data_IF_935004721237
#
_entry.id   IF_935004721237
#
_cell.length_a   1.000
_cell.length_b   1.000
_cell.length_c   1.000
_cell.angle_alpha   90.00
_cell.angle_beta   90.00
_cell.angle_gamma   90.00
#
_symmetry.space_group_name_H-M   'P 1'
#
loop_
_entity.id
_entity.type
_entity.pdbx_description
1 polymer ?
#
# COMPACT_ATOMS: atom_id res chain seq x y z
N UNK A 1 -2.19 13.52 -13.39
CA UNK A 1 -3.24 12.75 -12.67
C UNK A 1 -3.79 11.91 -13.63
N UNK A 2 -3.97 10.27 -13.53
CA UNK A 2 -4.70 9.51 -14.62
C UNK A 2 -6.00 10.26 -14.33
N UNK A 3 -6.83 9.16 -15.70
CA UNK A 3 -8.07 9.80 -15.92
C UNK A 3 -9.03 8.61 -15.40
N UNK A 4 -9.37 8.94 -14.26
CA UNK A 4 -10.01 7.80 -13.24
C UNK A 4 -11.77 8.06 -13.07
N UNK A 5 -12.00 9.78 -13.39
CA UNK A 5 -13.71 10.11 -13.82
C UNK A 5 -13.84 9.81 -15.16
N UNK A 6 -12.98 9.52 -16.18
CA UNK A 6 -13.84 8.81 -17.16
C UNK A 6 -13.80 7.51 -17.39
N UNK A 7 -13.37 6.67 -16.65
CA UNK A 7 -13.05 5.50 -16.30
C UNK A 7 -14.19 5.07 -15.87
N UNK A 8 -14.53 6.24 -14.55
CA UNK A 8 -15.51 5.81 -13.98
C UNK A 8 -17.04 6.20 -14.28
N UNK A 9 -16.90 7.41 -15.22
CA UNK A 9 -18.67 7.77 -16.16
C UNK A 9 -18.31 6.79 -16.99
N UNK A 10 -17.25 5.79 -17.61
CA UNK A 10 -17.84 4.89 -18.39
C UNK A 10 -18.87 3.95 -17.60
N UNK A 11 -18.55 3.36 -16.33
CA UNK A 11 -19.16 2.32 -15.67
C UNK A 11 -20.69 3.01 -15.12
N UNK A 12 -21.26 4.65 -15.56
CA UNK A 12 -22.11 4.68 -15.37
C UNK A 12 -22.41 5.27 -14.03
N UNK A 13 -21.47 5.15 -12.98
CA UNK A 13 -21.66 5.38 -11.61
C UNK A 13 -20.89 6.97 -11.31
N UNK A 14 -20.06 7.18 -12.25
CA UNK A 14 -18.95 8.21 -11.79
C UNK A 14 -17.91 8.13 -10.87
N UNK A 15 -17.10 8.73 -10.84
CA UNK A 15 -16.31 8.74 -9.20
C UNK A 15 -17.25 9.68 -7.80
N UNK A 16 -17.45 8.85 -7.06
CA UNK A 16 -17.86 9.63 -5.44
C UNK A 16 -17.29 10.40 -5.16
N UNK A 17 -17.13 11.63 -5.05
CA UNK A 17 -16.81 13.07 -4.59
C UNK A 17 -15.89 12.65 -3.16
N UNK A 18 -15.67 11.93 -2.21
CA UNK A 18 -14.80 11.64 -1.22
C UNK A 18 -13.72 10.44 -1.75
N UNK A 19 -14.18 9.54 -2.78
CA UNK A 19 -13.01 9.20 -3.26
C UNK A 19 -12.29 10.41 -4.45
N UNK A 20 -12.85 11.07 -5.02
CA UNK A 20 -12.25 12.21 -5.77
C UNK A 20 -11.58 12.60 -4.63
N UNK A 21 -11.42 13.31 -3.52
CA UNK A 21 -10.88 13.90 -2.94
C UNK A 21 -9.62 12.93 -2.46
N UNK A 22 -9.51 11.94 -2.35
CA UNK A 22 -8.52 11.62 -2.05
C UNK A 22 -7.77 11.02 -2.82
N UNK A 23 -8.10 10.71 -4.22
CA UNK A 23 -6.92 10.43 -5.27
C UNK A 23 -6.47 12.19 -5.53
N UNK A 24 -7.23 13.00 -5.29
CA UNK A 24 -6.42 14.49 -5.28
C UNK A 24 -5.19 14.64 -4.28
N UNK A 25 -5.52 14.09 -3.21
CA UNK A 25 -4.42 14.29 -2.05
C UNK A 25 -3.32 13.32 -2.41
N UNK A 26 -3.43 12.15 -3.04
CA UNK A 26 -2.74 11.04 -3.39
C UNK A 26 -1.73 11.72 -4.78
N UNK A 27 -2.26 12.44 -5.51
CA UNK A 27 -1.74 12.84 -6.60
C UNK A 27 -0.69 14.59 -6.29
N UNK A 28 -0.99 15.00 -5.02
CA UNK A 28 -0.21 16.02 -4.82
C UNK A 28 1.15 15.52 -3.24
N UNK A 29 0.51 14.45 -2.77
CA UNK A 29 1.81 13.89 -2.14
C UNK A 29 2.13 12.42 -2.27
N UNK A 30 2.28 11.28 -3.14
CA UNK A 30 2.37 10.12 -3.38
C UNK A 30 3.06 9.46 -2.19
N UNK A 31 2.51 9.05 -1.12
CA UNK A 31 2.83 8.98 0.42
C UNK A 31 3.07 7.08 0.00
N UNK A 32 2.91 6.56 -1.20
CA UNK A 32 3.55 4.97 -1.43
C UNK A 32 4.76 5.13 -0.96
N UNK A 33 5.42 4.54 -0.24
CA UNK A 33 6.64 3.79 0.64
C UNK A 33 6.50 2.84 -0.84
N UNK A 34 6.92 2.32 -2.19
CA UNK A 34 7.33 1.79 -2.84
C UNK A 34 8.89 0.95 -2.63
N UNK A 35 9.10 0.40 -2.52
CA UNK A 35 10.53 -0.08 -2.45
C UNK A 35 10.55 -0.92 -3.54
N UNK A 36 11.91 -1.10 -4.60
CA UNK A 36 12.01 -1.95 -5.39
C UNK A 36 12.55 -3.31 -4.62
N UNK A 37 12.15 -4.76 -5.02
CA UNK A 37 12.61 -5.58 -4.70
C UNK A 37 13.48 -6.13 -5.29
N UNK A 38 14.43 -7.25 -4.60
CA UNK A 38 15.57 -7.84 -4.93
C UNK A 38 14.84 -8.92 -6.55
N UNK A 39 13.89 -8.73 -6.72
CA UNK A 39 13.66 -9.51 -8.46
C UNK A 39 13.12 -8.31 -9.49
N UNK A 40 13.73 -7.15 -9.19
CA UNK A 40 13.10 -5.83 -9.63
C UNK A 40 11.94 -5.31 -9.60
N UNK A 41 11.24 -5.99 -8.79
CA UNK A 41 9.38 -5.88 -8.73
C UNK A 41 9.28 -4.56 -7.72
N UNK A 42 8.47 -3.50 -8.30
CA UNK A 42 7.97 -2.31 -7.33
C UNK A 42 6.80 -3.19 -5.89
N UNK A 43 7.57 -3.18 -5.16
CA UNK A 43 6.22 -3.42 -3.95
C UNK A 43 6.00 -1.95 -3.10
N UNK A 44 4.70 -2.07 -2.41
CA UNK A 44 4.20 -1.13 -1.34
C UNK A 44 3.90 -1.60 -0.45
N UNK A 45 4.21 -0.46 0.58
CA UNK A 45 4.21 -1.00 1.84
C UNK A 45 5.99 -1.72 2.05
N UNK A 46 6.23 -1.78 3.50
CA UNK A 46 7.15 -1.73 4.44
C UNK A 46 8.22 -2.78 3.18
N UNK A 47 9.52 -2.79 3.21
CA UNK A 47 10.20 -3.56 2.41
C UNK A 47 10.33 -5.12 3.38
N UNK A 48 9.83 -6.19 2.34
CA UNK A 48 10.12 -7.51 2.51
C UNK A 48 11.26 -7.70 3.13
N UNK A 49 12.41 -7.74 2.79
CA UNK A 49 14.03 -7.50 3.13
C UNK A 49 13.66 -8.30 4.70
N UNK A 50 14.42 -9.43 4.81
CA UNK A 50 14.13 -10.16 5.98
C UNK A 50 14.76 -9.26 7.09
N UNK A 51 13.77 -8.33 8.14
CA UNK A 51 14.77 -7.58 8.74
C UNK A 51 15.67 -8.14 9.45
N UNK A 52 16.78 -7.84 9.72
CA UNK A 52 17.71 -8.99 10.88
C UNK A 52 17.16 -8.67 12.21
N UNK A 53 16.89 -10.57 12.30
CA UNK A 53 16.11 -11.10 13.10
C UNK A 53 15.85 -10.31 14.57
N UNK A 54 14.66 -9.60 14.31
CA UNK A 54 14.12 -8.54 15.77
C UNK A 54 14.88 -9.64 17.06
N UNK A 55 15.69 -9.45 17.55
CA UNK A 55 16.33 -10.29 18.46
C UNK A 55 15.87 -9.91 19.82
N UNK A 56 14.55 -9.09 19.86
CA UNK A 56 13.74 -9.04 20.89
C UNK A 56 12.46 -9.49 20.84
N UNK A 57 12.23 -10.67 19.77
CA UNK A 57 11.28 -11.64 20.08
C UNK A 57 11.10 -12.18 20.69
N UNK A 58 10.48 -12.66 22.07
CA UNK A 58 10.52 -13.42 23.01
C UNK A 58 9.56 -14.66 22.85
N UNK A 59 9.66 -16.08 22.52
CA UNK A 59 8.52 -16.87 22.07
C UNK A 59 7.95 -17.34 23.25
N UNK A 60 6.91 -17.03 22.66
CA UNK A 60 5.66 -17.11 23.90
C UNK A 60 5.70 -18.83 24.22
N UNK A 61 6.12 -19.03 25.50
CA UNK A 61 6.37 -20.24 25.96
C UNK A 61 4.73 -20.85 26.38
N UNK A 62 5.05 -22.03 25.45
CA UNK A 62 3.66 -22.70 25.04
C UNK A 62 3.76 -23.47 26.94
N UNK A 63 2.98 -23.22 27.60
CA UNK A 63 2.63 -24.06 28.18
C UNK A 63 1.98 -25.25 28.18
N UNK A 64 2.68 -26.41 28.76
CA UNK A 64 2.57 -27.64 28.37
C UNK A 64 1.41 -28.35 29.63
N UNK A 65 0.60 -28.79 29.13
CA UNK A 65 -0.89 -29.62 29.64
C UNK A 65 -0.34 -30.71 30.72
#
# INVERSE_FOLDING_TARGET
MRHFDAIAALRGDGLRPELRALLDRVAIEPRCELFVRSDGMLQSGPDTAPAAECNNVVPLRTRAA
#
